data_IF_725264116722
#
_entry.id   IF_725264116722
#
_cell.length_a   1.000
_cell.length_b   1.000
_cell.length_c   1.000
_cell.angle_alpha   90.00
_cell.angle_beta   90.00
_cell.angle_gamma   90.00
#
_symmetry.space_group_name_H-M   'P 1'
#
loop_
_entity.id
_entity.type
_entity.pdbx_description
1 polymer ?
#
# COMPACT_ATOMS: atom_id res chain seq x y z
N UNK A 1 16.36 53.38 -21.04
CA UNK A 1 16.27 52.03 -20.70
C UNK A 1 15.86 51.75 -18.82
N UNK A 2 14.83 51.73 -19.20
CA UNK A 2 14.03 51.18 -17.53
C UNK A 2 13.33 50.47 -17.62
N UNK A 3 13.77 49.55 -16.56
CA UNK A 3 13.83 47.78 -16.87
C UNK A 3 11.54 47.63 -16.76
N UNK A 4 11.20 46.95 -17.15
CA UNK A 4 9.93 46.30 -17.20
C UNK A 4 9.48 46.04 -15.80
N UNK A 5 8.54 46.39 -15.78
CA UNK A 5 8.22 45.63 -14.22
C UNK A 5 7.72 43.96 -14.26
N UNK A 6 8.20 43.44 -13.01
CA UNK A 6 7.93 41.92 -12.84
C UNK A 6 6.34 41.56 -12.67
N UNK A 7 5.75 40.50 -13.53
CA UNK A 7 4.14 40.28 -13.11
C UNK A 7 4.28 39.41 -11.72
N UNK A 8 3.14 40.22 -11.48
CA UNK A 8 2.07 39.98 -9.29
C UNK A 8 2.19 38.50 -9.85
N UNK A 9 2.76 37.82 -8.83
CA UNK A 9 2.40 36.01 -8.94
C UNK A 9 1.49 36.26 -8.07
N UNK A 10 0.51 35.13 -8.86
CA UNK A 10 -0.83 35.29 -8.61
C UNK A 10 -0.98 34.44 -7.28
N UNK A 11 -1.55 34.57 -6.15
CA UNK A 11 -1.31 33.77 -4.94
C UNK A 11 -2.69 33.25 -5.48
N UNK A 12 -2.81 31.74 -5.15
CA UNK A 12 -3.63 30.67 -5.01
C UNK A 12 -4.91 30.66 -4.86
N UNK A 13 -6.26 31.57 -4.81
CA UNK A 13 -7.22 31.92 -4.25
C UNK A 13 -7.82 31.60 -2.81
N UNK A 14 -8.20 31.78 -2.17
CA UNK A 14 -8.57 31.42 -0.56
C UNK A 14 -10.06 30.90 -0.78
N UNK A 15 -10.49 29.62 -1.07
CA UNK A 15 -11.48 29.17 -0.57
C UNK A 15 -12.72 30.51 -0.49
N UNK A 16 -13.72 30.16 -1.50
CA UNK A 16 -15.02 30.86 -0.35
C UNK A 16 -15.72 30.31 0.61
N UNK A 17 -15.40 31.29 1.80
CA UNK A 17 -16.67 30.92 2.80
C UNK A 17 -17.72 30.90 2.46
N UNK A 18 -18.28 29.93 2.32
CA UNK A 18 -20.19 29.66 2.04
C UNK A 18 -20.41 28.66 3.15
N UNK A 19 -21.06 29.65 3.98
CA UNK A 19 -22.23 28.74 5.24
C UNK A 19 -23.01 28.48 4.66
N UNK A 20 -23.26 26.74 4.65
CA UNK A 20 -24.32 25.81 4.54
C UNK A 20 -24.47 24.84 5.13
N UNK A 21 -25.14 24.68 6.43
CA UNK A 21 -25.34 23.83 7.42
C UNK A 21 -25.47 22.10 6.54
N UNK A 22 -24.70 21.60 7.88
CA UNK A 22 -24.06 20.19 7.78
C UNK A 22 -22.81 20.02 8.24
N UNK A 23 -23.13 19.17 9.37
CA UNK A 23 -21.78 18.33 10.12
C UNK A 23 -20.35 17.88 9.62
N UNK A 24 -19.76 18.65 8.16
CA UNK A 24 -18.56 18.01 7.88
C UNK A 24 -17.54 18.63 9.09
N UNK A 25 -17.23 17.59 9.23
CA UNK A 25 -16.55 17.34 11.02
C UNK A 25 -14.74 17.85 9.88
N UNK A 26 -14.37 17.99 8.66
CA UNK A 26 -13.41 17.46 8.02
C UNK A 26 -13.46 18.85 7.57
N UNK A 27 -13.00 19.99 7.86
CA UNK A 27 -12.47 21.31 7.02
C UNK A 27 -11.23 21.28 6.07
N UNK A 28 -11.11 19.93 5.80
CA UNK A 28 -9.91 19.50 4.13
C UNK A 28 -10.87 18.77 2.90
N UNK A 29 -12.02 18.76 3.19
CA UNK A 29 -12.45 18.09 2.14
C UNK A 29 -13.13 18.59 0.78
N UNK A 30 -12.72 19.99 0.66
CA UNK A 30 -12.58 20.83 -0.74
C UNK A 30 -11.23 21.45 -1.22
N UNK A 31 -10.41 20.21 -0.70
CA UNK A 31 -8.35 20.29 -0.97
C UNK A 31 -8.38 18.84 -1.71
N UNK A 32 -9.31 17.77 -1.43
CA UNK A 32 -8.97 16.50 -1.74
C UNK A 32 -9.38 16.44 -3.29
N UNK A 33 -8.52 15.64 -4.00
CA UNK A 33 -8.77 15.41 -5.35
C UNK A 33 -10.17 14.86 -5.60
N UNK A 34 -10.40 14.61 -6.90
CA UNK A 34 -11.59 14.12 -7.09
C UNK A 34 -11.84 12.46 -7.39
N UNK A 35 -11.04 11.97 -7.30
CA UNK A 35 -11.10 10.19 -7.31
C UNK A 35 -10.50 9.94 -6.12
N UNK A 36 -10.95 10.96 -4.98
CA UNK A 36 -10.94 10.29 -3.56
C UNK A 36 -12.35 10.26 -3.26
N UNK A 37 -13.65 10.82 -3.52
CA UNK A 37 -14.91 10.96 -3.56
C UNK A 37 -15.38 9.32 -3.96
N UNK A 38 -14.90 8.62 -4.95
CA UNK A 38 -15.01 6.91 -4.82
C UNK A 38 -14.54 5.90 -3.29
N UNK A 39 -13.33 6.88 -2.65
CA UNK A 39 -12.76 6.06 -2.02
C UNK A 39 -13.67 5.54 -0.52
N UNK A 40 -14.10 4.31 -0.75
CA UNK A 40 -14.67 3.59 0.74
C UNK A 40 -14.21 2.52 1.44
N UNK A 41 -13.98 2.59 2.65
CA UNK A 41 -13.51 1.22 3.46
C UNK A 41 -14.04 -0.04 2.82
N UNK A 42 -12.97 -1.14 2.99
CA UNK A 42 -13.46 -2.44 2.02
C UNK A 42 -14.19 -2.94 3.77
N UNK A 43 -15.55 -3.88 3.29
CA UNK A 43 -16.15 -4.18 4.73
C UNK A 43 -15.32 -6.02 4.60
N UNK A 44 -14.86 -6.53 3.60
CA UNK A 44 -13.95 -7.56 3.61
C UNK A 44 -13.03 -7.27 4.98
N UNK A 45 -12.25 -6.11 4.36
CA UNK A 45 -11.39 -5.97 5.34
C UNK A 45 -11.97 -5.47 7.31
N UNK A 46 -12.76 -4.78 6.93
CA UNK A 46 -13.78 -4.52 8.52
C UNK A 46 -13.99 -5.89 9.28
N UNK A 47 -14.31 -7.40 8.42
CA UNK A 47 -14.28 -7.95 8.86
C UNK A 47 -13.14 -8.75 9.74
N UNK A 48 -12.17 -8.30 9.01
CA UNK A 48 -10.76 -9.08 9.41
C UNK A 48 -10.23 -8.52 11.17
N UNK A 49 -11.10 -7.29 11.44
CA UNK A 49 -10.79 -6.50 12.96
C UNK A 49 -11.82 -7.93 13.44
N UNK A 50 -12.68 -8.41 13.25
CA UNK A 50 -14.08 -9.50 14.12
C UNK A 50 -13.23 -10.81 14.28
N UNK A 51 -12.86 -11.34 12.92
CA UNK A 51 -12.57 -12.77 12.43
C UNK A 51 -11.49 -12.65 13.51
N UNK A 52 -10.47 -12.16 14.07
CA UNK A 52 -9.21 -12.48 14.46
C UNK A 52 -9.70 -12.50 15.92
N UNK A 53 -10.96 -12.33 16.69
CA UNK A 53 -11.12 -12.34 17.82
C UNK A 53 -11.19 -13.89 18.47
N UNK A 54 -10.53 -14.39 19.46
CA UNK A 54 -10.51 -15.59 19.83
C UNK A 54 -11.86 -16.48 20.39
N UNK A 55 -12.68 -15.67 20.19
CA UNK A 55 -14.17 -15.80 20.57
C UNK A 55 -14.86 -15.97 19.48
N UNK A 56 -14.67 -15.55 18.04
CA UNK A 56 -15.60 -15.83 17.22
C UNK A 56 -15.12 -16.79 15.86
N UNK A 57 -15.93 -17.72 15.74
CA UNK A 57 -15.35 -18.74 14.78
C UNK A 57 -15.78 -17.97 13.18
N UNK A 58 -14.78 -17.96 12.47
CA UNK A 58 -14.70 -17.12 11.37
C UNK A 58 -14.57 -17.91 10.10
N UNK A 59 -15.69 -18.01 9.69
CA UNK A 59 -15.52 -18.67 8.08
C UNK A 59 -15.52 -17.42 6.84
N UNK A 60 -15.20 -16.57 6.95
CA UNK A 60 -15.49 -15.66 5.79
C UNK A 60 -13.78 -14.68 5.95
N UNK A 61 -13.14 -15.82 6.66
CA UNK A 61 -11.46 -15.37 6.11
C UNK A 61 -10.28 -16.15 5.39
N UNK A 62 -9.97 -15.09 4.86
CA UNK A 62 -8.64 -15.94 3.53
C UNK A 62 -7.46 -15.53 4.75
N UNK A 63 -7.49 -15.66 5.90
CA UNK A 63 -6.21 -16.13 6.70
C UNK A 63 -5.66 -17.36 6.27
N UNK A 64 -3.95 -17.59 6.04
CA UNK A 64 -3.61 -18.56 6.17
C UNK A 64 -3.29 -19.33 7.41
N UNK A 65 -3.49 -20.76 7.30
CA UNK A 65 -3.16 -21.56 8.26
C UNK A 65 -2.01 -21.80 8.74
N UNK A 66 -1.60 -20.79 9.64
CA UNK A 66 -0.20 -20.32 10.62
C UNK A 66 0.38 -21.59 10.64
N UNK A 67 0.10 -22.90 11.70
CA UNK A 67 0.85 -23.18 12.14
C UNK A 67 0.89 -24.60 11.01
N UNK A 68 0.64 -24.45 10.02
CA UNK A 68 0.95 -25.13 8.62
C UNK A 68 2.51 -24.50 8.78
N UNK A 69 3.39 -23.85 8.54
CA UNK A 69 3.97 -22.85 7.87
C UNK A 69 5.47 -23.13 8.61
N UNK A 70 6.06 -23.81 8.15
CA UNK A 70 7.59 -24.86 8.71
C UNK A 70 8.59 -23.39 9.05
N UNK A 71 8.02 -22.91 10.02
CA UNK A 71 8.91 -21.94 11.16
C UNK A 71 10.31 -22.44 11.24
N UNK A 72 10.70 -23.35 11.31
CA UNK A 72 12.15 -23.63 11.41
C UNK A 72 13.06 -23.16 9.91
N UNK A 73 11.96 -23.59 9.12
CA UNK A 73 12.63 -23.17 7.33
C UNK A 73 12.93 -22.16 7.26
N UNK A 74 11.76 -21.47 7.37
CA UNK A 74 11.50 -19.69 7.41
C UNK A 74 13.14 -19.21 8.60
N UNK A 75 13.13 -19.82 9.62
CA UNK A 75 14.25 -18.79 10.72
C UNK A 75 15.21 -18.86 10.15
N UNK A 76 15.74 -20.27 9.28
CA UNK A 76 16.88 -20.48 8.96
C UNK A 76 17.53 -19.87 7.53
N UNK A 77 16.42 -19.87 7.23
CA UNK A 77 16.22 -19.10 5.36
C UNK A 77 16.43 -17.33 5.68
N UNK A 78 15.98 -16.92 6.65
CA UNK A 78 15.91 -15.74 7.50
C UNK A 78 17.21 -15.21 7.83
N UNK A 79 18.04 -16.38 8.36
CA UNK A 79 19.55 -16.13 9.05
C UNK A 79 20.41 -16.04 7.65
N UNK A 80 20.16 -16.57 6.89
CA UNK A 80 21.29 -16.95 5.67
C UNK A 80 21.07 -16.01 4.58
N UNK A 81 20.10 -15.17 4.78
CA UNK A 81 19.87 -13.84 3.99
C UNK A 81 20.64 -13.12 4.23
N UNK A 82 20.54 -12.91 5.49
CA UNK A 82 21.27 -11.47 6.45
C UNK A 82 22.74 -11.90 6.09
N UNK A 83 23.16 -13.07 6.74
CA UNK A 83 24.71 -13.31 6.91
C UNK A 83 25.15 -13.27 5.15
N UNK A 84 24.46 -13.87 4.24
CA UNK A 84 24.95 -13.81 2.88
C UNK A 84 25.18 -12.58 1.91
N UNK A 85 23.47 -12.21 1.98
CA UNK A 85 23.20 -10.87 1.05
C UNK A 85 22.37 -9.75 2.06
N UNK A 86 22.84 -9.62 3.43
CA UNK A 86 22.41 -8.50 4.66
C UNK A 86 22.33 -7.17 4.11
N UNK A 87 23.43 -6.77 3.23
CA UNK A 87 23.89 -5.28 3.11
C UNK A 87 22.34 -4.92 1.78
N UNK A 88 22.52 -5.73 0.77
CA UNK A 88 21.73 -6.25 -0.10
C UNK A 88 20.11 -6.00 0.12
N UNK A 89 19.64 -7.33 0.68
CA UNK A 89 18.77 -7.50 1.25
C UNK A 89 18.25 -6.16 2.17
N UNK A 90 18.67 -5.28 2.67
CA UNK A 90 18.40 -4.00 3.90
C UNK A 90 18.56 -3.03 3.22
N UNK A 91 19.28 -2.81 1.73
CA UNK A 91 19.40 -1.52 1.50
C UNK A 91 17.76 -1.20 0.32
N UNK A 92 17.64 -0.04 -0.28
CA UNK A 92 17.05 0.30 -1.28
C UNK A 92 17.14 -0.48 -2.14
N UNK A 93 15.57 -1.20 -2.54
CA UNK A 93 16.31 -1.87 -4.30
C UNK A 93 15.84 -1.06 -5.34
N UNK A 94 15.77 -1.86 -6.34
CA UNK A 94 14.78 -1.20 -7.74
C UNK A 94 13.30 -1.14 -7.77
N UNK A 95 12.53 -0.47 -8.64
CA UNK A 95 11.41 -0.28 -8.46
C UNK A 95 10.79 -1.37 -8.97
N UNK A 96 11.14 -2.40 -10.05
CA UNK A 96 11.15 -2.90 -10.34
C UNK A 96 10.93 -4.47 -9.40
N UNK A 97 11.77 -4.49 -8.36
CA UNK A 97 11.89 -5.49 -7.42
C UNK A 97 13.27 -6.44 -8.00
N UNK A 98 13.47 -7.66 -7.49
CA UNK A 98 14.48 -8.77 -7.38
C UNK A 98 14.84 -9.13 -8.59
N UNK A 99 15.41 -8.84 -9.33
CA UNK A 99 15.75 -9.57 -10.87
C UNK A 99 15.73 -11.07 -11.09
N UNK A 100 16.54 -11.74 -9.79
CA UNK A 100 16.23 -13.20 -9.20
C UNK A 100 14.85 -13.47 -9.17
N UNK A 101 14.29 -13.20 -8.07
CA UNK A 101 12.46 -13.72 -8.00
C UNK A 101 11.87 -13.31 -8.99
N UNK A 102 12.40 -12.28 -10.03
CA UNK A 102 11.25 -12.00 -11.46
C UNK A 102 11.48 -13.19 -12.21
N UNK A 103 12.91 -13.61 -12.40
CA UNK A 103 13.16 -15.14 -13.52
C UNK A 103 12.38 -15.78 -12.67
N UNK A 104 12.66 -16.22 -11.18
CA UNK A 104 11.79 -17.40 -10.97
C UNK A 104 10.75 -17.37 -11.09
N UNK A 105 9.50 -16.55 -11.06
CA UNK A 105 8.25 -16.16 -10.74
C UNK A 105 8.04 -16.90 -12.41
N UNK A 106 8.80 -16.13 -13.59
CA UNK A 106 8.21 -17.05 -14.85
C UNK A 106 8.31 -18.56 -14.78
N UNK A 107 9.46 -19.27 -14.11
CA UNK A 107 9.43 -20.43 -14.05
C UNK A 107 8.27 -21.48 -13.06
N UNK A 108 7.73 -20.86 -12.31
CA UNK A 108 6.25 -21.08 -11.44
C UNK A 108 5.23 -21.29 -12.16
N UNK A 109 4.97 -19.80 -13.60
CA UNK A 109 3.74 -19.66 -13.61
C UNK A 109 3.89 -20.71 -15.12
N UNK A 110 5.11 -21.14 -15.50
CA UNK A 110 5.23 -22.01 -16.69
C UNK A 110 4.80 -23.62 -15.94
N UNK A 111 4.70 -23.75 -14.91
CA UNK A 111 3.78 -24.94 -14.53
C UNK A 111 2.04 -24.88 -14.75
N UNK A 112 2.14 -23.72 -14.56
CA UNK A 112 0.23 -23.35 -15.27
C UNK A 112 0.28 -22.98 -16.31
N UNK A 113 1.21 -23.58 -17.57
CA UNK A 113 1.42 -23.36 -18.71
C UNK A 113 1.29 -22.00 -19.14
N UNK A 114 1.55 -20.71 -18.53
CA UNK A 114 1.45 -19.44 -18.66
C UNK A 114 3.06 -19.66 -19.69
N UNK A 115 3.11 -18.49 -20.36
CA UNK A 115 4.27 -18.40 -21.39
C UNK A 115 5.08 -17.00 -21.50
N UNK A 116 5.51 -16.71 -21.35
CA UNK A 116 6.35 -14.73 -20.93
C UNK A 116 6.26 -14.49 -23.13
#
# INVERSE_FOLDING_TARGET
MTPSPVPDRETPGRPPSSAGTGTRLDQWLGSYADRTHGMRASEIRALFAVANRPEVVSLAGGMPFLDGLPLDVLSEMTARVVATRGLTALQYGSGQGDETLREQILEVMRLEGIDA
#
